data_IF_411260262304
#
_entry.id   IF_411260262304
#
_cell.length_a   1.000
_cell.length_b   1.000
_cell.length_c   1.000
_cell.angle_alpha   90.00
_cell.angle_beta   90.00
_cell.angle_gamma   90.00
#
_symmetry.space_group_name_H-M   'P 1'
#
loop_
_entity.id
_entity.type
_entity.pdbx_description
1 polymer ?
#
# COMPACT_ATOMS: atom_id res chain seq x y z
N UNK A 1 -21.40 6.30 -3.30
CA UNK A 1 -19.84 5.69 -2.71
C UNK A 1 -19.27 5.83 -4.57
N UNK A 2 -18.30 6.65 -4.96
CA UNK A 2 -17.26 7.03 -6.04
C UNK A 2 -16.18 6.70 -5.85
N UNK A 3 -15.82 5.36 -6.18
CA UNK A 3 -14.19 4.79 -6.07
C UNK A 3 -13.38 5.15 -7.68
N UNK A 4 -12.31 5.65 -7.33
CA UNK A 4 -11.40 6.03 -8.32
C UNK A 4 -10.06 5.04 -8.44
N UNK A 5 -10.10 4.14 -9.12
CA UNK A 5 -9.32 2.84 -9.23
C UNK A 5 -8.69 2.29 -10.76
N UNK A 6 -7.01 1.09 -10.14
CA UNK A 6 -7.26 0.81 -11.80
C UNK A 6 -7.64 -0.17 -11.62
N UNK A 7 -8.48 -1.02 -11.09
CA UNK A 7 -8.68 -2.58 -10.87
C UNK A 7 -9.92 -2.17 -10.13
N UNK A 8 -11.42 -3.61 -10.66
CA UNK A 8 -12.01 -3.22 -9.83
C UNK A 8 -11.85 -4.41 -8.31
N UNK A 9 -11.36 -3.57 -7.16
CA UNK A 9 -10.80 -3.90 -6.28
C UNK A 9 -12.48 -4.20 -4.88
N UNK A 10 -12.25 -4.72 -3.72
CA UNK A 10 -13.40 -5.23 -3.75
C UNK A 10 -14.53 -4.24 -2.81
N UNK A 11 -13.81 -2.58 -2.56
CA UNK A 11 -14.91 -1.73 -2.08
C UNK A 11 -15.16 -1.19 -3.65
N UNK A 12 -14.57 -1.62 -4.81
CA UNK A 12 -15.77 -0.75 -5.86
C UNK A 12 -16.77 -1.83 -6.12
N UNK A 13 -16.80 -2.92 -5.94
CA UNK A 13 -18.37 -3.67 -5.86
C UNK A 13 -19.25 -3.23 -5.43
N UNK A 14 -19.37 -2.10 -3.80
CA UNK A 14 -20.68 -1.70 -3.22
C UNK A 14 -20.23 -0.24 -3.64
N UNK A 15 -19.34 0.39 -5.07
CA UNK A 15 -19.34 1.41 -5.47
C UNK A 15 -20.75 1.93 -6.25
N UNK A 16 -20.98 2.91 -6.43
CA UNK A 16 -22.03 3.48 -7.06
C UNK A 16 -21.40 3.84 -8.90
N UNK A 17 -20.45 4.37 -8.84
CA UNK A 17 -19.89 4.90 -9.76
C UNK A 17 -18.01 4.67 -9.94
N UNK A 18 -17.52 4.09 -10.54
CA UNK A 18 -15.96 3.70 -10.78
C UNK A 18 -15.66 4.41 -12.14
N UNK A 19 -14.51 4.88 -11.68
CA UNK A 19 -13.77 5.69 -12.36
C UNK A 19 -12.01 5.19 -12.41
N UNK A 20 -11.77 4.62 -13.90
CA UNK A 20 -10.89 4.51 -14.22
C UNK A 20 -9.07 4.66 -14.30
N UNK A 21 -8.43 4.57 -13.65
CA UNK A 21 -7.25 5.61 -12.48
C UNK A 21 -6.12 5.05 -13.62
N UNK A 22 -5.17 5.68 -13.96
CA UNK A 22 -3.92 5.50 -14.29
C UNK A 22 -3.16 4.96 -13.55
N UNK A 23 -2.35 3.73 -14.19
CA UNK A 23 -0.92 3.02 -13.21
C UNK A 23 0.21 3.34 -13.28
N UNK A 24 1.10 2.89 -12.71
CA UNK A 24 2.44 3.16 -12.41
C UNK A 24 3.17 2.91 -14.30
N UNK A 25 3.79 3.60 -14.74
CA UNK A 25 4.04 3.34 -15.85
C UNK A 25 3.17 4.47 -17.06
N UNK A 26 2.05 4.52 -16.61
CA UNK A 26 0.69 4.95 -17.59
C UNK A 26 0.92 6.40 -17.82
N UNK A 27 1.61 7.13 -16.99
CA UNK A 27 1.61 8.59 -16.48
C UNK A 27 3.12 8.45 -15.90
N UNK A 28 3.60 10.07 -16.56
CA UNK A 28 4.85 10.49 -15.68
C UNK A 28 4.46 10.71 -14.13
N UNK A 29 5.38 10.27 -13.03
CA UNK A 29 5.39 9.74 -11.81
C UNK A 29 6.47 10.25 -11.32
N UNK A 30 6.54 11.24 -9.96
CA UNK A 30 7.62 11.78 -9.28
C UNK A 30 7.42 10.71 -7.85
N UNK A 31 8.26 10.64 -7.03
CA UNK A 31 8.19 9.93 -5.70
C UNK A 31 9.13 10.00 -5.01
N UNK A 32 9.36 9.83 -3.99
CA UNK A 32 10.38 10.28 -2.71
C UNK A 32 10.51 9.06 -2.19
N UNK A 33 11.47 8.13 -2.15
CA UNK A 33 11.93 7.11 -0.96
C UNK A 33 11.80 7.34 -0.06
N UNK A 34 11.78 6.26 0.96
CA UNK A 34 11.42 6.40 2.22
C UNK A 34 12.94 6.42 3.01
N UNK A 35 13.87 5.83 2.65
CA UNK A 35 15.25 5.48 3.47
C UNK A 35 16.29 6.84 2.87
N UNK A 36 16.30 7.70 2.06
CA UNK A 36 16.91 8.70 1.39
C UNK A 36 16.33 10.04 1.15
N UNK A 37 15.14 9.87 1.23
CA UNK A 37 13.64 10.95 0.69
C UNK A 37 14.66 11.36 -0.82
N UNK A 38 14.70 10.41 -1.32
CA UNK A 38 15.45 10.49 -3.03
C UNK A 38 14.23 11.01 -3.79
N UNK A 39 13.76 12.27 -4.16
CA UNK A 39 13.23 12.20 -5.29
C UNK A 39 13.58 12.02 -6.77
N UNK A 40 12.96 11.23 -7.51
CA UNK A 40 12.90 10.87 -8.82
C UNK A 40 11.90 11.54 -9.70
N UNK A 41 12.00 11.03 -10.74
CA UNK A 41 10.81 11.03 -12.26
C UNK A 41 10.89 9.29 -12.82
N UNK A 42 10.07 8.91 -12.78
CA UNK A 42 9.76 7.55 -13.96
C UNK A 42 8.85 8.41 -15.19
N UNK A 43 9.50 8.28 -16.18
CA UNK A 43 9.04 8.86 -17.47
C UNK A 43 7.53 8.02 -17.70
N UNK A 44 6.44 8.33 -18.36
CA UNK A 44 5.64 7.08 -18.61
C UNK A 44 6.43 6.10 -20.22
N UNK A 45 5.84 5.48 -20.10
CA UNK A 45 6.79 4.56 -21.24
C UNK A 45 5.53 3.21 -21.70
N UNK A 46 4.34 3.22 -21.11
CA UNK A 46 3.21 2.48 -21.97
C UNK A 46 2.06 3.52 -22.02
N UNK A 47 1.24 3.15 -22.91
CA UNK A 47 -0.15 3.73 -22.97
C UNK A 47 -1.23 3.21 -22.11
N UNK A 48 -1.75 4.33 -22.12
CA UNK A 48 -3.11 4.14 -21.11
C UNK A 48 -4.20 2.82 -21.60
N UNK A 49 -4.53 2.57 -20.61
CA UNK A 49 -5.74 1.45 -20.76
C UNK A 49 -6.93 1.63 -21.42
N UNK A 50 -7.56 1.31 -22.19
CA UNK A 50 -8.48 1.98 -22.53
C UNK A 50 -8.93 3.75 -22.35
N UNK A 51 -10.18 3.64 -21.67
CA UNK A 51 -10.59 5.09 -21.06
C UNK A 51 -9.98 5.76 -19.74
N UNK A 52 -8.96 5.19 -19.04
CA UNK A 52 -8.14 5.56 -17.95
C UNK A 52 -7.50 7.00 -17.77
N UNK A 53 -7.40 7.55 -17.06
CA UNK A 53 -6.57 8.59 -16.88
C UNK A 53 -5.90 9.19 -15.28
N UNK A 54 -5.42 9.50 -15.44
CA UNK A 54 -4.36 9.54 -14.50
C UNK A 54 -5.60 10.37 -13.20
N UNK A 55 -4.88 9.75 -12.01
CA UNK A 55 -6.07 11.05 -11.18
C UNK A 55 -6.06 12.23 -10.93
N UNK A 56 -4.78 13.02 -11.04
CA UNK A 56 -5.28 14.27 -11.41
C UNK A 56 -5.75 14.91 -12.22
N UNK A 57 -5.91 13.92 -13.40
CA UNK A 57 -7.12 15.09 -14.28
C UNK A 57 -8.58 14.46 -14.13
N UNK A 58 -8.91 13.34 -13.25
CA UNK A 58 -9.85 13.34 -13.43
C UNK A 58 -10.51 14.18 -12.32
N UNK A 59 -9.49 14.43 -11.09
CA UNK A 59 -10.06 15.57 -10.26
C UNK A 59 -10.28 16.97 -10.66
N UNK A 60 -9.33 17.66 -11.69
CA UNK A 60 -9.81 18.35 -12.63
C UNK A 60 -10.73 18.49 -12.94
N UNK A 61 -10.95 17.37 -13.63
CA UNK A 61 -12.65 16.98 -14.45
C UNK A 61 -13.49 17.44 -13.54
N UNK A 62 -13.86 17.13 -12.07
CA UNK A 62 -14.66 16.84 -11.52
C UNK A 62 -14.57 18.61 -10.55
N UNK A 63 -13.46 18.88 -10.48
CA UNK A 63 -13.67 20.36 -9.91
C UNK A 63 -14.39 21.38 -11.03
N UNK A 64 -13.84 21.03 -12.41
CA UNK A 64 -14.19 21.88 -13.64
C UNK A 64 -15.66 21.58 -13.68
N UNK A 65 -16.17 20.45 -13.59
CA UNK A 65 -17.93 20.34 -13.58
C UNK A 65 -18.18 21.18 -12.24
N UNK A 66 -17.79 20.95 -11.61
CA UNK A 66 -18.85 21.30 -10.19
C UNK A 66 -18.54 22.76 -10.11
N UNK A 67 -17.39 23.61 -10.44
CA UNK A 67 -17.19 24.99 -10.82
C UNK A 67 -18.47 25.51 -11.51
N UNK A 68 -18.92 25.10 -12.68
CA UNK A 68 -19.93 25.04 -14.10
C UNK A 68 -21.35 25.12 -12.98
N UNK A 69 -21.56 23.99 -12.32
CA UNK A 69 -22.95 23.64 -11.67
C UNK A 69 -23.08 25.24 -10.73
N UNK A 70 -22.26 25.28 -9.89
CA UNK A 70 -22.10 26.24 -9.09
C UNK A 70 -22.29 27.84 -9.42
N UNK A 71 -21.49 27.78 -10.67
CA UNK A 71 -21.78 28.94 -11.68
C UNK A 71 -23.22 29.26 -11.83
N UNK A 72 -23.99 28.07 -12.62
CA UNK A 72 -25.24 27.96 -12.95
C UNK A 72 -26.46 28.00 -11.84
N UNK A 73 -26.03 28.03 -10.51
CA UNK A 73 -26.81 27.97 -9.51
C UNK A 73 -26.90 30.11 -8.54
N UNK A 74 -25.45 30.42 -9.21
CA UNK A 74 -25.15 31.30 -8.36
C UNK A 74 -24.12 31.69 -7.39
N UNK A 75 -23.85 30.88 -6.87
CA UNK A 75 -22.68 30.15 -6.32
C UNK A 75 -21.60 30.99 -6.42
N UNK A 76 -21.30 31.80 -6.25
CA UNK A 76 -19.78 32.09 -6.40
C UNK A 76 -18.70 32.20 -6.14
N UNK A 77 -18.75 31.70 -4.45
CA UNK A 77 -17.35 32.20 -3.82
C UNK A 77 -17.18 30.24 -3.67
N UNK A 78 -18.00 29.29 -4.07
CA UNK A 78 -18.07 27.78 -4.45
C UNK A 78 -17.25 27.49 -5.46
N UNK A 79 -18.00 28.38 -6.69
CA UNK A 79 -17.31 28.52 -8.08
C UNK A 79 -15.94 28.65 -8.15
N UNK A 80 -15.38 29.53 -7.41
CA UNK A 80 -14.26 30.13 -6.87
C UNK A 80 -13.15 29.56 -6.30
N UNK A 81 -13.71 28.48 -5.77
CA UNK A 81 -12.98 27.13 -4.39
C UNK A 81 -12.70 26.30 -5.70
N UNK A 82 -13.57 25.57 -6.39
CA UNK A 82 -13.28 24.59 -7.55
C UNK A 82 -12.27 24.95 -8.92
N UNK A 83 -11.92 26.50 -8.86
CA UNK A 83 -10.88 26.87 -9.84
C UNK A 83 -9.56 26.31 -9.71
N UNK A 84 -8.88 26.95 -11.08
CA UNK A 84 -7.50 26.38 -11.38
C UNK A 84 -6.77 25.17 -11.13
N UNK A 85 -7.53 24.46 -11.08
CA UNK A 85 -7.40 22.43 -11.48
C UNK A 85 -7.35 22.13 -13.50
N UNK A 86 -7.43 23.64 -13.99
CA UNK A 86 -7.18 22.74 -15.76
C UNK A 86 -5.54 22.68 -16.30
N UNK A 87 -5.15 21.74 -15.50
CA UNK A 87 -3.96 21.44 -15.80
C UNK A 87 -3.57 20.57 -16.98
N UNK A 88 -2.85 20.98 -17.53
CA UNK A 88 -2.22 20.13 -19.08
C UNK A 88 -2.19 18.64 -19.51
N UNK A 89 -0.64 18.99 -18.19
CA UNK A 89 -0.05 17.53 -17.70
C UNK A 89 0.32 17.46 -16.76
N UNK A 90 0.80 16.97 -16.16
CA UNK A 90 1.76 16.02 -14.74
C UNK A 90 2.62 16.95 -14.35
N UNK A 91 3.37 18.20 -15.41
CA UNK A 91 4.67 18.50 -15.10
C UNK A 91 4.21 20.00 -14.39
N UNK A 92 2.79 20.26 -15.15
CA UNK A 92 2.01 21.45 -14.30
C UNK A 92 1.40 20.99 -12.76
N UNK A 93 0.67 19.76 -13.17
CA UNK A 93 0.57 19.51 -11.03
C UNK A 93 2.02 19.21 -10.18
N UNK A 94 2.86 18.95 -11.10
CA UNK A 94 3.88 18.97 -10.08
C UNK A 94 4.43 20.10 -9.71
N UNK A 95 4.38 20.62 -10.57
CA UNK A 95 4.92 23.14 -10.60
C UNK A 95 3.66 23.22 -9.46
N UNK A 96 2.46 23.23 -9.76
CA UNK A 96 1.90 23.39 -8.57
C UNK A 96 1.92 23.14 -7.33
N UNK A 97 1.79 21.76 -7.28
CA UNK A 97 2.18 21.50 -5.58
C UNK A 97 3.68 21.72 -5.42
N UNK A 98 4.29 22.20 -5.96
CA UNK A 98 5.83 22.04 -5.61
C UNK A 98 5.35 23.98 -4.84
N UNK A 99 4.74 24.51 -5.56
CA UNK A 99 4.83 26.21 -5.28
C UNK A 99 3.70 26.38 -3.57
N UNK A 100 3.19 24.84 -3.75
CA UNK A 100 2.96 25.34 -2.38
C UNK A 100 3.62 25.34 -0.97
N UNK A 101 4.88 24.52 -1.07
CA UNK A 101 6.04 24.75 -0.10
C UNK A 101 6.26 26.55 -0.01
N UNK A 102 6.91 26.78 1.09
CA UNK A 102 7.57 28.40 1.45
C UNK A 102 8.73 28.44 0.57
N UNK A 103 9.18 29.69 0.87
CA UNK A 103 10.36 30.15 0.28
C UNK A 103 11.46 28.96 1.07
N UNK A 104 12.25 28.43 -0.40
CA UNK A 104 13.13 27.26 -0.03
C UNK A 104 14.44 28.29 0.06
N UNK A 105 14.62 29.64 -0.72
CA UNK A 105 15.53 29.99 -0.14
C UNK A 105 16.81 30.25 0.63
N UNK A 106 17.16 29.08 1.53
CA UNK A 106 17.68 28.63 2.71
C UNK A 106 18.93 28.52 2.87
N UNK A 107 20.21 29.24 3.80
CA UNK A 107 21.13 28.45 4.27
C UNK A 107 21.22 27.36 4.37
N UNK A 108 21.92 26.43 4.41
CA UNK A 108 22.50 24.86 4.74
C UNK A 108 21.95 24.90 6.33
N UNK A 109 22.54 25.56 6.90
CA UNK A 109 21.98 26.12 8.58
C UNK A 109 20.63 26.07 8.56
N UNK A 110 19.68 26.53 7.94
CA UNK A 110 18.49 26.78 8.00
C UNK A 110 17.32 25.49 7.49
N UNK A 111 18.19 24.52 6.86
CA UNK A 111 17.38 23.55 6.16
C UNK A 111 16.00 23.18 6.83
N UNK A 112 16.45 22.79 8.46
CA UNK A 112 15.87 22.25 9.21
C UNK A 112 14.19 22.66 9.45
N UNK A 113 14.36 24.31 8.81
CA UNK A 113 12.86 24.77 8.95
C UNK A 113 12.13 24.70 7.63
N UNK A 114 12.46 23.90 6.72
CA UNK A 114 11.85 23.54 5.48
C UNK A 114 10.83 21.99 5.80
N UNK A 115 9.47 22.23 5.38
CA UNK A 115 8.87 20.64 5.59
C UNK A 115 9.97 19.53 4.72
N UNK A 116 9.42 18.73 5.45
CA UNK A 116 10.33 17.22 4.97
C UNK A 116 10.76 16.74 3.77
N UNK A 117 9.23 16.86 2.98
CA UNK A 117 8.77 16.71 1.39
C UNK A 117 9.19 18.12 0.27
N UNK A 118 9.64 19.52 1.19
CA UNK A 118 9.93 20.40 -0.09
C UNK A 118 10.57 20.02 -1.09
N UNK A 119 9.98 20.44 -2.07
CA UNK A 119 10.53 20.45 -3.78
C UNK A 119 10.21 21.71 -4.11
N UNK A 120 10.06 22.90 -3.78
CA UNK A 120 10.07 24.02 -4.46
C UNK A 120 11.04 24.33 -5.61
N UNK A 121 11.11 24.85 -6.99
CA UNK A 121 11.52 25.00 -7.89
C UNK A 121 12.22 23.79 -8.50
N UNK A 122 12.53 22.34 -8.03
CA UNK A 122 12.42 21.41 -9.08
C UNK A 122 11.22 21.02 -9.67
N UNK A 123 11.34 21.11 -11.06
CA UNK A 123 11.13 20.61 -12.02
C UNK A 123 11.13 19.28 -12.65
N UNK A 124 10.58 18.40 -13.94
CA UNK A 124 10.39 17.53 -14.87
C UNK A 124 11.99 17.16 -15.14
N UNK A 125 12.22 18.82 -16.04
CA UNK A 125 13.47 18.76 -17.14
C UNK A 125 14.71 18.80 -16.03
N UNK A 126 14.64 19.17 -14.57
CA UNK A 126 16.02 18.69 -13.35
C UNK A 126 15.68 17.19 -13.64
N UNK A 127 14.02 16.86 -12.68
CA UNK A 127 15.23 15.28 -12.35
C UNK A 127 15.01 14.67 -13.36
N UNK A 128 14.64 14.82 -15.05
CA UNK A 128 15.46 14.37 -16.22
C UNK A 128 16.86 14.25 -16.51
N UNK A 129 17.32 15.12 -16.15
CA UNK A 129 18.87 15.73 -16.76
C UNK A 129 19.56 15.02 -15.35
N UNK A 130 19.04 15.15 -14.23
CA UNK A 130 19.96 14.05 -12.84
C UNK A 130 19.68 12.55 -13.19
N UNK A 131 18.05 12.14 -13.63
CA UNK A 131 18.28 10.98 -13.54
C UNK A 131 17.83 10.25 -12.78
N UNK A 132 18.56 9.03 -12.39
CA UNK A 132 18.49 8.33 -11.37
C UNK A 132 18.58 8.84 -10.34
N UNK A 133 19.76 10.05 -10.21
CA UNK A 133 20.54 10.49 -9.24
C UNK A 133 19.66 10.97 -8.41
N UNK A 134 18.50 11.60 -9.14
CA UNK A 134 17.50 12.57 -8.14
C UNK A 134 18.19 13.32 -7.23
N UNK A 135 17.23 14.17 -6.94
CA UNK A 135 17.64 14.97 -5.33
C UNK A 135 17.14 14.20 -4.15
N UNK A 136 17.87 14.81 -2.82
CA UNK A 136 17.08 14.99 -1.58
C UNK A 136 16.27 15.36 -0.88
N UNK A 137 15.18 15.57 -0.60
CA UNK A 137 14.69 16.40 -0.17
C UNK A 137 14.70 16.64 1.53
N UNK A 138 14.57 18.07 2.03
CA UNK A 138 13.96 19.28 1.36
C UNK A 138 15.20 19.39 0.32
N UNK A 139 14.84 20.23 -0.55
CA UNK A 139 15.52 20.85 -1.74
C UNK A 139 15.66 22.30 -1.16
N UNK A 140 16.40 22.86 -1.19
CA UNK A 140 16.85 23.84 -0.83
C UNK A 140 17.42 24.85 -2.40
N UNK A 141 17.29 26.83 -2.31
CA UNK A 141 17.68 27.45 -3.64
C UNK A 141 18.54 27.72 -2.63
N UNK A 142 20.16 27.68 -3.33
CA UNK A 142 21.32 28.03 -2.27
C UNK A 142 21.32 29.72 -3.17
N UNK A 143 21.04 30.71 -1.42
CA UNK A 143 21.18 31.89 -1.56
C UNK A 143 22.18 32.84 -2.56
N UNK A 144 23.45 31.96 -2.52
CA UNK A 144 24.78 32.63 -3.12
C UNK A 144 24.48 32.51 -4.32
N UNK A 145 24.49 30.82 -4.76
CA UNK A 145 24.38 30.38 -6.29
C UNK A 145 22.96 30.51 -7.12
N UNK A 146 21.85 30.57 -5.91
CA UNK A 146 20.86 30.57 -7.09
C UNK A 146 20.19 28.61 -7.25
N UNK A 147 21.68 28.19 -6.84
CA UNK A 147 21.34 26.70 -7.86
C UNK A 147 20.00 25.76 -6.24
N UNK A 148 19.50 24.71 -7.36
CA UNK A 148 18.69 24.02 -6.34
C UNK A 148 19.80 22.65 -5.75
N UNK A 149 19.86 22.57 -4.59
CA UNK A 149 21.19 21.93 -3.62
C UNK A 149 20.11 21.04 -2.67
N UNK A 150 20.19 18.99 -3.09
CA UNK A 150 19.17 18.54 -1.63
C UNK A 150 19.73 18.51 -0.53
N UNK A 151 19.12 17.99 0.36
CA UNK A 151 19.67 17.75 1.74
C UNK A 151 20.00 16.06 2.28
N UNK A 152 20.97 15.95 2.72
CA UNK A 152 21.38 14.84 2.62
C UNK A 152 20.99 14.21 4.11
N UNK A 153 21.69 15.10 4.80
CA UNK A 153 20.95 14.48 6.49
C UNK A 153 20.30 15.79 6.71
N UNK A 154 19.28 15.65 7.51
CA UNK A 154 18.44 16.29 8.66
C UNK A 154 18.97 16.70 9.39
N UNK A 155 19.17 17.87 10.80
CA UNK A 155 19.29 18.44 11.43
C UNK A 155 20.68 18.84 12.21
N UNK A 156 21.77 18.39 10.65
CA UNK A 156 23.22 18.94 10.66
C UNK A 156 23.45 20.44 12.22
N UNK A 157 22.57 21.03 11.70
CA UNK A 157 23.12 22.47 12.28
C UNK A 157 21.99 22.86 13.29
N UNK A 158 20.56 22.88 13.06
CA UNK A 158 19.75 22.60 14.31
C UNK A 158 18.23 21.71 14.20
N UNK A 159 17.67 21.61 15.10
CA UNK A 159 16.31 21.38 15.02
C UNK A 159 15.15 21.76 14.02
N UNK A 160 14.57 21.67 13.51
CA UNK A 160 12.90 22.37 12.66
C UNK A 160 12.21 23.20 14.43
N UNK A 161 12.32 23.37 15.06
CA UNK A 161 11.39 23.85 16.59
C UNK A 161 12.01 25.33 16.41
N UNK A 162 10.84 26.18 16.76
CA UNK A 162 11.14 27.68 16.68
C UNK A 162 12.54 27.95 17.41
N UNK A 163 12.82 27.31 18.30
CA UNK A 163 14.26 27.66 19.09
C UNK A 163 15.44 26.88 18.91
N UNK A 164 15.58 26.12 17.56
CA UNK A 164 16.16 25.34 16.97
C UNK A 164 16.77 24.38 18.03
N UNK A 165 16.17 23.97 19.14
CA UNK A 165 16.91 22.80 20.33
C UNK A 165 15.90 21.66 20.13
N UNK A 166 16.19 20.26 19.88
CA UNK A 166 15.77 19.29 20.70
C UNK A 166 14.60 19.42 21.78
N UNK A 167 13.57 18.94 21.57
CA UNK A 167 12.69 18.96 23.22
C UNK A 167 12.46 17.24 23.48
N UNK A 168 12.81 17.14 24.93
CA UNK A 168 12.55 15.93 25.26
C UNK A 168 10.85 16.26 25.63
N UNK A 169 10.73 14.60 25.28
CA UNK A 169 8.57 14.57 25.71
C UNK A 169 9.40 13.15 26.67
N UNK A 170 8.29 13.42 27.76
CA UNK A 170 8.10 12.40 28.77
C UNK A 170 7.25 11.25 27.97
N UNK A 171 7.43 10.38 28.44
CA UNK A 171 6.13 9.31 28.70
C UNK A 171 5.73 8.62 29.97
N UNK A 172 4.33 8.44 29.91
CA UNK A 172 3.50 8.16 30.99
C UNK A 172 4.44 6.88 31.83
N UNK A 173 4.66 6.35 32.90
CA UNK A 173 5.43 5.60 33.25
C UNK A 173 4.73 3.98 32.93
N UNK A 174 5.57 3.00 32.30
CA UNK A 174 4.82 1.89 31.65
C UNK A 174 3.70 1.21 32.66
N UNK A 175 2.70 0.98 32.88
CA UNK A 175 2.59 0.05 34.02
C UNK A 175 1.83 -1.41 33.13
N UNK A 176 2.42 -2.67 34.26
CA UNK A 176 2.13 -3.90 33.59
C UNK A 176 0.70 -4.09 33.48
N UNK A 177 -0.14 -3.53 34.28
CA UNK A 177 -1.81 -4.07 34.38
C UNK A 177 -2.30 -3.32 33.37
N UNK A 178 -2.85 -4.54 32.02
CA UNK A 178 -3.84 -3.90 31.37
C UNK A 178 -4.76 -3.20 31.32
N UNK A 179 -5.56 -3.22 32.38
CA UNK A 179 -6.27 -2.18 32.40
C UNK A 179 -6.43 -0.89 33.14
N UNK A 180 -5.04 -0.42 33.48
CA UNK A 180 -4.64 0.98 33.54
C UNK A 180 -4.01 1.32 32.20
N UNK A 181 -3.16 0.35 31.39
CA UNK A 181 -2.75 0.95 30.67
C UNK A 181 -3.18 0.59 28.71
N UNK A 182 -4.20 0.14 28.64
CA UNK A 182 -5.19 -0.47 27.29
C UNK A 182 -5.67 0.69 27.47
N UNK A 183 -6.52 0.96 26.21
CA UNK A 183 -8.36 1.50 25.85
C UNK A 183 -9.06 0.20 26.18
N UNK A 184 -10.14 1.10 26.47
CA UNK A 184 -11.26 0.26 26.56
C UNK A 184 -11.96 -0.85 25.66
N UNK A 185 -11.41 -0.33 23.78
CA UNK A 185 -11.41 -1.73 22.88
C UNK A 185 -10.28 -2.72 23.10
N UNK A 186 -9.31 -2.66 24.02
CA UNK A 186 -8.29 -3.52 24.00
C UNK A 186 -8.93 -4.29 25.51
N UNK A 187 -9.13 -3.49 26.39
CA UNK A 187 -9.44 -4.10 27.55
C UNK A 187 -10.75 -4.84 27.98
N UNK A 188 -11.59 -4.51 26.67
CA UNK A 188 -12.82 -5.90 26.87
C UNK A 188 -12.07 -7.06 26.72
N UNK A 189 -10.98 -7.65 26.20
CA UNK A 189 -10.36 -9.16 25.89
C UNK A 189 -10.13 -9.46 27.47
N UNK A 190 -9.75 -8.85 28.19
CA UNK A 190 -9.41 -9.05 30.27
C UNK A 190 -10.90 -9.26 31.11
N UNK A 191 -11.68 -9.00 30.17
CA UNK A 191 -12.70 -8.91 31.27
C UNK A 191 -14.08 -9.89 31.17
N UNK A 192 -14.50 -10.26 32.35
CA UNK A 192 -15.60 -11.35 31.96
C UNK A 192 -15.66 -12.13 31.28
N UNK A 193 -14.24 -13.34 31.75
CA UNK A 193 -13.75 -13.93 31.39
C UNK A 193 -13.37 -14.04 29.96
N UNK A 194 -12.94 -13.04 29.11
CA UNK A 194 -12.71 -12.84 28.12
C UNK A 194 -11.58 -13.92 27.40
N UNK A 195 -10.67 -13.29 28.73
CA UNK A 195 -9.16 -13.88 28.56
C UNK A 195 -8.86 -15.31 28.16
N UNK A 196 -10.52 -15.97 29.14
CA UNK A 196 -10.31 -17.49 28.91
C UNK A 196 -10.73 -17.49 27.57
N UNK A 197 -12.14 -16.84 26.44
CA UNK A 197 -12.77 -17.36 25.63
C UNK A 197 -11.99 -16.80 24.41
N UNK A 198 -10.53 -15.98 24.33
CA UNK A 198 -10.14 -15.29 24.01
C UNK A 198 -8.62 -15.27 23.39
N UNK A 199 -7.70 -16.84 24.37
CA UNK A 199 -6.28 -16.90 24.62
C UNK A 199 -5.32 -16.42 23.96
N UNK A 200 -5.79 -15.71 22.71
CA UNK A 200 -4.43 -15.70 21.74
C UNK A 200 -4.23 -14.31 21.69
N UNK A 201 -3.12 -13.45 21.50
CA UNK A 201 -3.01 -11.98 21.17
C UNK A 201 -2.27 -12.50 19.75
N UNK A 202 -3.35 -11.52 19.10
CA UNK A 202 -3.69 -11.83 17.95
C UNK A 202 -2.58 -9.88 17.23
N UNK A 203 -1.35 -10.48 15.98
CA UNK A 203 -1.11 -9.52 15.68
C UNK A 203 -1.09 -9.69 13.83
N UNK A 204 -0.91 -8.87 13.18
CA UNK A 204 -1.02 -9.09 11.59
C UNK A 204 0.07 -8.24 11.15
N UNK A 205 0.54 -8.53 9.72
CA UNK A 205 1.13 -7.95 9.13
C UNK A 205 1.35 -8.30 7.85
N UNK A 206 2.56 -8.20 6.77
CA UNK A 206 2.70 -8.41 5.38
C UNK A 206 3.41 -9.77 5.41
N UNK A 207 2.75 -10.28 4.15
CA UNK A 207 3.85 -11.17 3.28
C UNK A 207 4.98 -10.33 2.64
N UNK A 208 6.26 -11.34 2.72
CA UNK A 208 6.99 -10.92 1.82
C UNK A 208 6.38 -11.07 -0.19
N UNK A 209 5.70 -11.98 -0.38
CA UNK A 209 5.08 -12.39 -1.92
C UNK A 209 4.00 -11.42 -2.08
N UNK A 210 2.79 -10.60 -1.25
CA UNK A 210 1.85 -10.24 -2.01
C UNK A 210 2.13 -8.67 -1.32
N UNK A 211 2.21 -7.83 -2.22
CA UNK A 211 2.26 -6.59 -2.39
C UNK A 211 0.87 -6.06 -1.85
N UNK A 212 0.35 -5.50 -0.50
CA UNK A 212 -0.36 -4.66 0.26
C UNK A 212 -1.25 -5.37 0.01
N UNK A 213 -2.76 -5.11 -0.78
CA UNK A 213 -4.39 -5.51 -0.91
C UNK A 213 -3.82 -6.63 -1.56
N UNK A 214 -2.76 -7.19 -2.44
CA UNK A 214 -2.76 -7.66 -3.68
C UNK A 214 -3.69 -7.45 -5.14
N UNK A 215 -4.08 -6.29 -5.23
CA UNK A 215 -4.51 -5.94 -6.13
C UNK A 215 -4.24 -6.50 -7.63
N UNK A 216 -2.90 -6.04 -7.66
CA UNK A 216 -1.94 -6.67 -8.95
C UNK A 216 -1.68 -7.71 -8.86
N UNK A 217 -1.24 -8.35 -7.70
CA UNK A 217 -0.78 -9.92 -7.58
C UNK A 217 -1.77 -10.82 -7.74
N UNK A 218 -3.14 -10.80 -7.53
CA UNK A 218 -4.08 -11.48 -7.89
C UNK A 218 -4.16 -11.80 -9.16
N UNK A 219 -3.79 -11.23 -9.93
CA UNK A 219 -3.60 -11.63 -11.49
C UNK A 219 -2.32 -12.49 -11.85
N UNK A 220 -1.33 -12.45 -10.62
CA UNK A 220 -0.10 -13.27 -11.36
C UNK A 220 -0.01 -14.51 -10.86
N UNK A 221 0.00 -15.35 -11.99
CA UNK A 221 -0.40 -16.86 -11.34
C UNK A 221 0.75 -17.23 -10.53
N UNK A 222 1.85 -16.75 -10.34
CA UNK A 222 3.10 -17.60 -9.55
C UNK A 222 2.93 -16.96 -8.31
N UNK A 223 2.13 -15.51 -8.02
CA UNK A 223 1.86 -15.08 -6.85
C UNK A 223 0.44 -15.58 -5.91
N UNK A 224 -0.30 -15.97 -6.58
CA UNK A 224 -1.76 -16.11 -6.10
C UNK A 224 -1.69 -17.97 -6.10
N UNK A 225 -1.21 -18.66 -6.73
CA UNK A 225 -0.44 -20.20 -6.16
C UNK A 225 0.49 -20.04 -5.08
N UNK A 226 1.40 -19.44 -4.84
CA UNK A 226 2.52 -19.51 -3.92
C UNK A 226 1.08 -18.73 -2.22
N UNK A 227 0.50 -18.01 -2.51
CA UNK A 227 -0.03 -17.52 -1.32
C UNK A 227 -1.93 -17.49 -1.82
N UNK A 228 -2.10 -19.06 -1.89
CA UNK A 228 -3.16 -19.14 -2.61
C UNK A 228 -4.70 -18.19 -1.39
N UNK A 229 -4.83 -18.69 -0.29
CA UNK A 229 -5.39 -17.92 1.03
C UNK A 229 -4.84 -17.01 2.31
N UNK A 230 -5.83 -16.20 2.70
CA UNK A 230 -4.97 -15.36 3.96
C UNK A 230 -4.32 -17.03 4.67
N UNK A 231 -3.79 -16.53 5.16
CA UNK A 231 -2.95 -17.29 6.17
C UNK A 231 -2.81 -16.74 7.64
N UNK A 232 -2.72 -18.03 8.88
CA UNK A 232 -2.13 -17.28 10.15
C UNK A 232 -0.60 -18.34 10.47
N UNK A 233 0.16 -17.99 11.35
CA UNK A 233 1.34 -17.87 11.67
C UNK A 233 1.31 -18.75 13.20
N UNK A 234 1.10 -20.12 13.92
CA UNK A 234 1.14 -20.49 14.79
C UNK A 234 2.05 -20.83 15.40
N UNK A 235 2.21 -20.91 16.83
CA UNK A 235 3.59 -21.45 17.51
C UNK A 235 3.32 -23.08 17.86
N UNK A 236 3.96 -23.80 18.02
CA UNK A 236 4.31 -25.19 17.65
C UNK A 236 3.41 -26.05 18.95
N UNK A 237 3.85 -25.34 20.37
CA UNK A 237 3.31 -25.52 21.34
C UNK A 237 1.71 -25.83 21.26
N UNK A 238 0.61 -24.29 20.91
CA UNK A 238 -0.03 -24.42 20.78
C UNK A 238 -0.80 -24.98 19.65
N UNK A 239 -0.48 -24.99 18.67
CA UNK A 239 -0.85 -26.08 17.72
C UNK A 239 -1.29 -27.37 18.12
N UNK A 240 0.02 -27.90 18.69
CA UNK A 240 -0.26 -29.19 19.56
C UNK A 240 -1.47 -29.54 20.41
N UNK A 241 -1.58 -28.50 21.20
CA UNK A 241 -2.41 -28.09 22.30
C UNK A 241 -3.85 -28.04 21.25
N UNK A 242 -3.73 -27.66 20.15
CA UNK A 242 -5.50 -27.30 19.54
C UNK A 242 -5.41 -28.70 18.36
N UNK A 243 -4.38 -29.50 18.54
CA UNK A 243 -4.86 -30.62 17.48
C UNK A 243 -4.31 -29.92 15.80
N UNK A 244 -3.89 -28.81 15.63
CA UNK A 244 -3.97 -28.04 14.37
C UNK A 244 -2.46 -28.54 13.90
N UNK A 245 -2.29 -28.60 12.50
CA UNK A 245 -1.22 -28.74 11.57
C UNK A 245 -0.99 -27.91 10.72
N UNK A 246 0.46 -27.33 9.90
CA UNK A 246 0.47 -26.54 8.89
C UNK A 246 -0.77 -27.17 7.74
N UNK A 247 -1.27 -26.38 7.37
CA UNK A 247 -2.42 -26.71 6.19
C UNK A 247 -3.45 -27.16 6.53
N UNK A 248 -3.91 -27.06 7.59
CA UNK A 248 -5.00 -27.03 8.37
C UNK A 248 -5.58 -25.76 8.13
N UNK A 249 -7.21 -25.55 7.53
CA UNK A 249 -8.12 -24.61 8.02
C UNK A 249 -8.84 -24.22 9.59
N UNK A 250 -8.42 -22.52 9.72
CA UNK A 250 -9.14 -22.75 10.71
C UNK A 250 -9.91 -21.12 10.53
N UNK A 251 -10.90 -21.38 11.35
CA UNK A 251 -11.44 -19.37 11.95
C UNK A 251 -11.08 -19.08 12.71
N UNK A 252 -10.65 -17.93 12.41
CA UNK A 252 -10.04 -17.22 14.17
C UNK A 252 -10.97 -16.10 14.19
N UNK A 253 -11.53 -15.89 15.41
CA UNK A 253 -12.75 -15.16 15.71
C UNK A 253 -12.57 -14.34 17.05
N UNK A 254 -13.12 -13.34 17.15
CA UNK A 254 -13.37 -12.49 18.29
C UNK A 254 -14.59 -11.71 18.43
N UNK A 255 -14.37 -10.63 19.33
CA UNK A 255 -15.75 -9.93 19.35
C UNK A 255 -15.74 -8.83 18.52
N UNK A 256 -15.10 -8.65 17.64
CA UNK A 256 -15.44 -7.73 16.26
C UNK A 256 -15.87 -8.71 14.96
N UNK A 257 -15.39 -9.83 14.72
CA UNK A 257 -15.85 -10.93 13.69
C UNK A 257 -14.79 -12.00 13.48
N UNK A 258 -15.00 -12.62 12.37
CA UNK A 258 -13.78 -13.59 11.95
C UNK A 258 -13.44 -13.71 10.76
N UNK A 259 -12.25 -14.73 10.47
CA UNK A 259 -12.08 -15.15 9.12
C UNK A 259 -11.26 -16.02 9.13
N UNK A 260 -11.62 -17.42 7.75
CA UNK A 260 -10.69 -18.23 7.46
C UNK A 260 -9.28 -18.22 7.22
N UNK A 261 -8.93 -19.09 7.50
CA UNK A 261 -7.30 -19.36 7.43
C UNK A 261 -6.83 -20.63 7.38
N UNK A 262 -5.75 -20.39 6.43
CA UNK A 262 -4.81 -21.43 5.79
C UNK A 262 -3.46 -21.46 7.37
N UNK A 263 -3.39 -22.49 8.12
CA UNK A 263 -2.14 -22.46 8.97
C UNK A 263 -0.61 -22.71 8.58
N UNK A 264 -0.17 -22.15 9.37
CA UNK A 264 1.45 -22.23 8.92
C UNK A 264 2.02 -22.45 10.33
N UNK A 265 2.39 -23.82 10.84
CA UNK A 265 2.97 -23.93 11.88
C UNK A 265 4.67 -23.49 12.40
N UNK A 266 4.99 -22.76 12.81
CA UNK A 266 6.53 -22.66 12.88
C UNK A 266 6.51 -21.89 14.06
N UNK A 267 7.80 -21.36 14.97
CA UNK A 267 8.50 -20.92 15.95
C UNK A 267 8.24 -19.06 15.99
N UNK A 268 8.05 -18.71 15.42
CA UNK A 268 8.68 -17.27 15.00
C UNK A 268 7.23 -16.78 15.79
N UNK A 269 6.24 -16.67 15.74
CA UNK A 269 5.50 -16.24 17.24
C UNK A 269 5.82 -16.59 18.27
N UNK A 270 5.76 -16.18 19.36
CA UNK A 270 5.59 -16.56 20.79
C UNK A 270 4.35 -17.46 21.04
N UNK A 271 4.65 -18.59 22.06
CA UNK A 271 3.33 -19.43 22.39
C UNK A 271 2.08 -18.18 23.26
N UNK A 272 1.07 -18.40 22.65
CA UNK A 272 -0.16 -17.52 22.61
C UNK A 272 -0.16 -16.29 22.03
N UNK A 273 0.53 -16.04 20.86
CA UNK A 273 0.49 -15.05 20.07
C UNK A 273 0.20 -15.52 18.48
N UNK A 274 -0.52 -15.32 18.01
CA UNK A 274 -1.32 -15.35 16.40
C UNK A 274 -0.79 -14.60 15.39
N UNK A 275 0.27 -14.58 14.39
CA UNK A 275 0.30 -13.79 13.53
C UNK A 275 -0.58 -13.75 12.32
N UNK A 276 -0.99 -12.79 11.83
CA UNK A 276 -2.12 -13.21 10.53
C UNK A 276 -1.71 -12.22 9.64
N UNK A 277 -1.87 -12.51 7.82
CA UNK A 277 -1.47 -12.14 6.70
C UNK A 277 -2.75 -10.47 7.27
N UNK A 278 -2.31 -9.44 7.07
CA UNK A 278 -3.46 -8.17 7.05
C UNK A 278 -4.63 -8.84 6.29
N UNK A 279 -3.99 -8.52 4.96
CA UNK A 279 -5.09 -8.61 3.86
C UNK A 279 -4.75 -9.56 3.06
N UNK A 280 -5.68 -10.45 2.43
CA UNK A 280 -5.65 -11.66 1.03
C UNK A 280 -7.14 -10.90 0.24
N UNK A 281 -7.51 -11.28 -0.83
CA UNK A 281 -8.47 -10.96 -1.48
C UNK A 281 -9.61 -11.83 -1.63
N UNK A 282 -9.24 -12.87 -0.87
CA UNK A 282 -10.37 -14.21 -0.41
C UNK A 282 -10.48 -13.90 0.95
N UNK A 283 -9.88 -13.52 1.54
CA UNK A 283 -10.59 -13.29 3.22
C UNK A 283 -9.68 -12.09 4.25
N UNK A 284 -10.27 -10.93 4.78
CA UNK A 284 -8.97 -9.95 5.27
C UNK A 284 -9.26 -10.48 6.80
N UNK A 285 -7.74 -10.90 7.26
CA UNK A 285 -7.96 -10.95 8.96
C UNK A 285 -7.75 -9.25 9.43
N UNK A 286 -8.19 -8.40 8.76
CA UNK A 286 -7.98 -6.70 9.55
C UNK A 286 -9.80 -7.18 10.74
N UNK A 287 -10.43 -8.12 9.92
CA UNK A 287 -11.64 -8.38 10.58
C UNK A 287 -11.67 -8.41 12.12
N UNK A 288 -10.44 -9.09 12.44
CA UNK A 288 -10.49 -9.15 14.17
C UNK A 288 -9.74 -7.92 14.61
N UNK A 289 -9.30 -6.84 13.77
CA UNK A 289 -8.95 -5.42 14.83
C UNK A 289 -10.01 -4.98 15.14
N UNK A 290 -9.78 -4.23 16.12
CA UNK A 290 -10.42 -3.35 16.92
C UNK A 290 -11.32 -1.79 16.21
N UNK A 291 -11.96 -1.59 16.57
CA UNK A 291 -12.39 0.45 16.35
C UNK A 291 -11.27 1.39 17.13
N UNK A 292 -10.46 0.56 17.86
CA UNK A 292 -9.83 1.70 18.75
C UNK A 292 -8.98 2.74 17.71
N UNK A 293 -9.03 3.92 17.98
CA UNK A 293 -7.86 4.69 17.27
C UNK A 293 -7.63 5.83 18.26
N UNK A 294 -5.82 5.75 18.30
CA UNK A 294 -5.29 6.62 19.78
C UNK A 294 -5.90 8.31 19.29
N UNK A 295 -6.44 9.26 20.15
CA UNK A 295 -7.52 10.29 19.83
C UNK A 295 -6.50 11.43 19.45
N UNK A 296 -5.28 11.50 19.95
CA UNK A 296 -4.65 12.64 19.58
C UNK A 296 -4.30 12.72 18.02
N UNK A 297 -3.89 11.52 17.28
CA UNK A 297 -3.54 10.94 16.21
C UNK A 297 -4.42 10.42 15.16
N UNK A 298 -5.63 9.98 15.60
CA UNK A 298 -6.36 9.15 14.98
C UNK A 298 -5.83 7.82 14.32
N UNK A 299 -4.99 7.32 14.74
CA UNK A 299 -3.52 5.90 13.77
C UNK A 299 -4.59 4.93 14.95
N UNK A 300 -5.15 3.81 13.91
CA UNK A 300 -5.57 2.80 14.44
C UNK A 300 -4.64 1.70 15.05
N UNK A 301 -5.05 1.03 15.97
CA UNK A 301 -3.95 -0.21 17.22
C UNK A 301 -4.31 -1.39 15.89
N UNK A 302 -4.05 -1.54 15.19
CA UNK A 302 -4.03 -3.04 13.94
C UNK A 302 -3.16 -3.91 15.01
N UNK A 303 -2.68 -4.18 15.47
CA UNK A 303 -1.51 -4.97 16.57
C UNK A 303 -1.99 -5.55 17.28
N UNK A 304 -3.47 -5.15 17.84
CA UNK A 304 -3.44 -5.80 19.05
C UNK A 304 -5.07 -6.07 19.13
N UNK A 305 -5.51 -7.64 19.35
CA UNK A 305 -6.79 -7.70 19.96
C UNK A 305 -6.87 -9.13 20.44
N UNK A 306 -7.86 -9.64 21.45
CA UNK A 306 -7.69 -11.17 21.89
C UNK A 306 -8.22 -11.63 20.08
N UNK A 307 -7.75 -13.30 20.51
CA UNK A 307 -8.58 -14.07 19.40
C UNK A 307 -8.88 -15.42 20.21
N UNK A 308 -9.81 -16.47 19.66
CA UNK A 308 -9.82 -17.46 19.61
C UNK A 308 -9.41 -18.19 18.26
N UNK A 309 -9.35 -19.43 18.18
CA UNK A 309 -8.77 -20.27 16.52
C UNK A 309 -10.02 -21.85 17.23
N UNK A 310 -10.63 -22.18 15.76
CA UNK A 310 -11.40 -23.40 16.18
C UNK A 310 -10.99 -24.23 14.58
N UNK A 311 -10.51 -25.20 14.91
CA UNK A 311 -10.48 -25.71 13.78
C UNK A 311 -11.06 -26.64 12.75
N UNK A 312 -11.52 -26.21 11.47
CA UNK A 312 -12.53 -26.43 10.93
C UNK A 312 -12.16 -27.74 10.42
N UNK A 313 -13.36 -28.45 9.56
CA UNK A 313 -13.19 -29.69 8.90
C UNK A 313 -12.97 -29.66 7.49
N UNK A 314 -12.09 -30.93 7.09
CA UNK A 314 -11.29 -31.16 5.90
C UNK A 314 -10.54 -30.67 5.48
N UNK A 315 -9.78 -30.55 4.23
CA UNK A 315 -8.76 -29.63 3.79
C UNK A 315 -9.41 -29.12 2.54
N UNK A 316 -8.28 -29.09 1.59
CA UNK A 316 -8.03 -28.27 0.16
C UNK A 316 -6.93 -28.80 -0.25
N UNK A 317 -7.37 -30.27 -0.65
CA UNK A 317 -6.71 -31.05 -1.54
C UNK A 317 -5.85 -30.26 -2.63
N UNK A 318 -6.38 -29.86 -3.71
CA UNK A 318 -5.99 -29.06 -4.77
C UNK A 318 -5.07 -28.24 -4.30
N UNK A 319 -5.72 -27.31 -3.28
CA UNK A 319 -4.34 -26.00 -2.86
C UNK A 319 -3.15 -27.01 -2.23
N UNK A 320 -3.33 -27.55 -1.04
CA UNK A 320 -2.35 -28.24 -0.31
C UNK A 320 -1.10 -29.11 -1.41
N UNK A 321 -1.51 -29.48 -2.64
CA UNK A 321 -0.82 -30.28 -3.65
C UNK A 321 0.28 -29.38 -4.05
N UNK A 322 -0.20 -27.87 -4.45
CA UNK A 322 0.57 -27.01 -4.79
C UNK A 322 1.42 -25.67 -3.82
N UNK A 323 0.87 -25.72 -2.36
CA UNK A 323 1.31 -25.02 -1.64
C UNK A 323 2.32 -25.56 -0.75
N UNK A 324 3.54 -24.72 -0.61
CA UNK A 324 4.66 -25.15 0.26
C UNK A 324 3.93 -24.73 1.56
N UNK A 325 4.09 -25.94 2.41
CA UNK A 325 3.80 -25.75 4.13
C UNK A 325 5.05 -25.53 4.54
N UNK A 326 6.55 -25.72 4.30
CA UNK A 326 7.56 -25.34 4.76
C UNK A 326 7.31 -24.05 5.70
N UNK A 327 8.38 -24.23 6.97
CA UNK A 327 8.70 -22.99 7.37
C UNK A 327 9.37 -21.86 7.16
N UNK A 328 9.30 -20.63 6.81
CA UNK A 328 9.81 -19.42 6.08
C UNK A 328 10.27 -18.94 7.16
N UNK A 329 10.78 -19.20 8.88
CA UNK A 329 11.54 -18.75 9.43
C UNK A 329 13.12 -19.77 9.91
N UNK A 330 12.92 -20.85 9.22
CA UNK A 330 13.74 -21.96 9.67
C UNK A 330 15.10 -21.78 8.89
N UNK A 331 16.08 -20.89 9.06
CA UNK A 331 17.96 -20.87 8.39
C UNK A 331 18.38 -22.66 8.56
N UNK A 332 17.83 -23.40 9.67
CA UNK A 332 18.42 -24.23 9.53
C UNK A 332 18.26 -25.62 8.53
N UNK A 333 17.05 -25.16 8.12
CA UNK A 333 16.61 -25.94 6.61
C UNK A 333 16.94 -25.69 5.79
N UNK A 334 17.34 -24.24 5.44
CA UNK A 334 18.14 -24.11 4.64
C UNK A 334 20.16 -24.20 4.58
N UNK A 335 20.18 -25.63 4.68
CA UNK A 335 20.91 -26.22 4.45
C UNK A 335 21.14 -26.58 2.68
N UNK A 336 21.83 -25.12 2.43
CA UNK A 336 21.78 -25.10 1.16
C UNK A 336 23.62 -25.28 0.98
N UNK A 337 23.83 -25.94 1.97
CA UNK A 337 25.44 -26.35 1.08
C UNK A 337 25.25 -27.98 0.94
N UNK A 338 25.45 -27.83 -0.51
CA UNK A 338 26.22 -28.74 -1.66
C UNK A 338 24.97 -29.77 -2.45
N UNK A 339 24.17 -29.23 -3.07
CA UNK A 339 23.08 -30.31 -3.51
C UNK A 339 22.24 -29.24 -4.55
N UNK A 340 22.83 -29.03 -5.51
CA UNK A 340 22.10 -28.88 -7.22
C UNK A 340 20.70 -30.09 -6.75
N UNK A 341 19.83 -29.32 -6.88
CA UNK A 341 18.43 -30.02 -6.84
C UNK A 341 18.40 -30.54 -8.64
N UNK A 342 18.88 -31.86 -8.91
CA UNK A 342 19.03 -32.01 -10.67
C UNK A 342 17.68 -32.39 -10.59
N UNK A 343 16.38 -32.01 -10.47
CA UNK A 343 14.80 -32.43 -10.66
C UNK A 343 14.90 -31.04 -11.64
N UNK A 344 15.24 -29.66 -12.12
CA UNK A 344 14.77 -28.71 -12.56
C UNK A 344 15.94 -28.48 -13.53
N UNK A 345 16.41 -28.77 -14.48
CA UNK A 345 17.29 -28.65 -15.53
C UNK A 345 17.37 -29.50 -16.37
N UNK A 346 16.12 -30.43 -16.97
CA UNK A 346 15.88 -31.17 -17.76
C UNK A 346 15.43 -30.36 -19.08
N UNK A 347 16.91 -29.85 -19.84
CA UNK A 347 16.89 -28.47 -20.85
C UNK A 347 15.56 -29.14 -21.92
N UNK A 348 14.61 -28.79 -21.36
CA UNK A 348 12.74 -28.38 -22.70
C UNK A 348 13.71 -27.81 -23.55
N UNK A 349 14.21 -28.34 -25.01
CA UNK A 349 14.43 -27.60 -25.96
C UNK A 349 13.61 -26.89 -26.58
N UNK A 350 13.23 -25.49 -25.97
CA UNK A 350 12.05 -25.37 -26.37
C UNK A 350 12.47 -24.71 -28.10
N UNK A 351 11.50 -25.12 -28.99
CA UNK A 351 11.82 -25.08 -30.42
C UNK A 351 11.96 -23.06 -30.71
N UNK A 352 12.57 -22.76 -31.19
CA UNK A 352 12.91 -21.21 -31.45
C UNK A 352 10.91 -20.76 -31.71
N UNK A 353 11.31 -20.12 -30.91
CA UNK A 353 9.94 -19.16 -30.71
C UNK A 353 9.69 -18.08 -32.38
N UNK A 354 8.61 -18.72 -33.00
CA UNK A 354 8.32 -18.36 -34.24
C UNK A 354 8.00 -16.99 -33.67
N UNK A 355 8.78 -16.26 -34.67
CA UNK A 355 7.96 -14.68 -34.60
C UNK A 355 6.88 -14.87 -35.40
N UNK A 356 5.60 -15.00 -35.15
CA UNK A 356 4.47 -14.42 -36.13
C UNK A 356 4.79 -13.15 -36.92
N UNK A 357 4.51 -13.14 -37.97
CA UNK A 357 4.64 -12.00 -39.01
C UNK A 357 3.24 -11.25 -38.84
N UNK A 358 3.48 -10.36 -38.16
CA UNK A 358 2.88 -8.83 -38.05
C UNK A 358 1.00 -9.50 -38.90
N UNK A 359 -0.08 -9.54 -38.20
CA UNK A 359 -0.92 -9.42 -38.58
C UNK A 359 -1.57 -7.77 -38.44
N UNK A 360 -1.96 -7.97 -39.75
CA UNK A 360 -3.15 -6.15 -40.47
C UNK A 360 -3.79 -5.61 -39.40
N UNK A 361 -3.31 -4.71 -39.10
CA UNK A 361 -3.88 -3.50 -38.99
C UNK A 361 -5.83 -3.77 -39.58
N UNK A 362 -6.95 -4.08 -39.13
CA UNK A 362 -8.07 -3.98 -39.43
C UNK A 362 -8.46 -2.29 -39.38
N UNK A 363 -8.63 -1.59 -40.33
CA UNK A 363 -9.44 -0.19 -40.52
C UNK A 363 -10.68 -0.69 -39.94
N UNK A 364 -11.54 0.29 -39.43
CA UNK A 364 -12.90 0.44 -39.10
C UNK A 364 -13.34 0.98 -40.18
N UNK A 365 -14.31 0.40 -40.87
CA UNK A 365 -15.20 0.54 -41.82
C UNK A 365 -16.22 1.51 -41.12
N UNK A 366 -16.01 2.59 -41.77
CA UNK A 366 -16.96 4.07 -42.16
C UNK A 366 -18.50 3.28 -42.51
N UNK A 367 -19.59 3.57 -41.77
CA UNK A 367 -20.87 3.39 -42.02
C UNK A 367 -21.56 4.49 -42.76
N UNK A 368 -20.99 4.82 -43.82
CA UNK A 368 -21.86 6.66 -44.29
C UNK A 368 -23.47 5.94 -44.95
N UNK A 369 -23.99 6.97 -43.91
CA UNK A 369 -25.47 7.40 -44.12
C UNK A 369 -26.01 7.09 -45.25
N UNK A 370 -27.56 6.14 -45.56
CA UNK A 370 -28.34 6.19 -46.43
C UNK A 370 -30.03 6.55 -46.05
N UNK A 371 -30.41 7.44 -46.66
CA UNK A 371 -31.44 8.41 -46.14
C UNK A 371 -32.69 7.43 -46.89
N UNK A 372 -33.94 7.36 -45.96
CA UNK A 372 -35.04 7.55 -47.23
C UNK A 372 -35.72 6.20 -46.28
N UNK A 373 -36.82 6.13 -45.85
CA UNK A 373 -38.52 7.33 -46.52
C UNK A 373 -39.62 7.00 -45.07
N UNK A 374 -40.39 8.38 -44.83
CA UNK A 374 -41.09 8.27 -44.44
C UNK A 374 -41.32 8.34 -42.59
#
# INVERSE_FOLDING_TARGET
MVVINMYEIETARDAHVILPAAGWGETPTTYINCNSRLLRIADQFMALPGEAKPDWWIWGRIATRMKELYEAEGNREEAKYCAGMDWKDAAEVFKDGGEDFPDNRVSEADEAMLPAECYKGVTYEYLRKVGQKGIQVPVRIDPKTGELVGTKRRYVHKFGTPDGKFKWYGTDPWDPDPMKFYPSQITKYFQNGNDKKFPFWFTNGRSQIIWQTGYNDRHLPEKAYTIPLPYIEMNPKDAKRLGIKSGDLVEVYNLEGNAIALVYVNDAPSPRTIYGIMYHWKGSLNHLTTDYTDPKTTVPWYKASGVAVRKLKGNLQDVLKNTSLLPINNSKNLNLTGGFCPFLVKTAKHPPLRVFPHTHAVRPKTFGGGKGLV
#
